data_IF_947791579200
#
_entry.id   IF_947791579200
#
_cell.length_a   1.000
_cell.length_b   1.000
_cell.length_c   1.000
_cell.angle_alpha   90.00
_cell.angle_beta   90.00
_cell.angle_gamma   90.00
#
_symmetry.space_group_name_H-M   'P 1'
#
loop_
_entity.id
_entity.type
_entity.pdbx_description
1 polymer ?
#
# COMPACT_ATOMS: atom_id res chain seq x y z
N UNK A 1 27.80 1.28 -1.39
CA UNK A 1 26.59 1.23 -2.51
C UNK A 1 25.89 -0.02 -2.16
N UNK A 2 24.93 0.47 -2.50
CA UNK A 2 23.87 -0.70 -2.11
C UNK A 2 23.25 -1.33 -3.48
N UNK A 3 24.25 -2.58 -3.86
CA UNK A 3 24.28 -2.91 -5.13
C UNK A 3 23.55 -4.67 -4.81
N UNK A 4 23.09 -4.81 -3.59
CA UNK A 4 22.08 -5.81 -3.60
C UNK A 4 21.14 -6.27 -4.81
N UNK A 5 20.84 -7.47 -5.02
CA UNK A 5 20.19 -7.92 -6.08
C UNK A 5 18.95 -7.06 -6.04
N UNK A 6 18.50 -6.44 -4.81
CA UNK A 6 17.00 -5.72 -4.99
C UNK A 6 17.35 -4.15 -6.35
N UNK A 7 18.59 -4.30 -6.81
CA UNK A 7 19.00 -3.25 -7.30
C UNK A 7 18.02 -3.39 -9.13
N UNK A 8 18.02 -5.17 -8.63
CA UNK A 8 17.50 -5.66 -10.19
C UNK A 8 15.81 -6.22 -9.88
N UNK A 9 15.43 -6.18 -8.44
CA UNK A 9 14.89 -6.96 -8.33
C UNK A 9 13.01 -5.64 -8.51
N UNK A 10 12.21 -6.08 -9.18
CA UNK A 10 10.94 -5.65 -8.92
C UNK A 10 10.48 -5.53 -8.27
N UNK A 11 9.85 -4.07 -7.64
CA UNK A 11 9.38 -4.02 -5.94
C UNK A 11 7.78 -3.95 -6.39
N UNK A 12 7.27 -4.48 -5.20
CA UNK A 12 5.81 -5.09 -5.59
C UNK A 12 5.29 -4.41 -4.18
N UNK A 13 3.97 -3.33 -5.07
CA UNK A 13 3.21 -2.75 -4.25
C UNK A 13 1.87 -2.83 -4.58
N UNK A 14 1.02 -2.53 -3.65
CA UNK A 14 -0.12 -3.15 -3.51
C UNK A 14 -0.73 -1.27 -3.23
N UNK A 15 -2.00 -1.07 -3.95
CA UNK A 15 -2.87 0.26 -4.08
C UNK A 15 -4.03 -0.18 -3.27
N UNK A 16 -4.86 0.21 -1.97
CA UNK A 16 -6.22 -0.54 -1.16
C UNK A 16 -6.75 1.57 -1.46
N UNK A 17 -7.67 1.24 -2.37
CA UNK A 17 -8.49 2.71 -2.31
C UNK A 17 -9.83 2.57 -3.27
N UNK A 18 -11.17 2.19 -2.60
CA UNK A 18 -12.49 2.13 -3.27
C UNK A 18 -12.49 3.27 -4.53
N UNK A 19 -12.11 4.74 -4.34
CA UNK A 19 -12.49 5.25 -5.08
C UNK A 19 -11.74 5.01 -5.98
N UNK A 20 -12.43 4.95 -7.47
CA UNK A 20 -12.30 4.62 -8.75
C UNK A 20 -10.74 5.87 -9.63
N UNK A 21 -11.46 6.73 -9.03
CA UNK A 21 -10.87 7.96 -9.75
C UNK A 21 -9.30 8.50 -8.84
N UNK A 22 -9.31 8.59 -7.35
CA UNK A 22 -8.03 8.13 -6.35
C UNK A 22 -7.32 6.85 -6.39
N UNK A 23 -7.92 5.69 -6.75
CA UNK A 23 -7.05 4.41 -7.22
C UNK A 23 -6.39 4.98 -8.53
N UNK A 24 -6.62 5.04 -9.67
CA UNK A 24 -6.03 5.37 -10.59
C UNK A 24 -5.10 7.01 -10.45
N UNK A 25 -5.63 7.84 -9.88
CA UNK A 25 -4.27 8.49 -9.52
C UNK A 25 -3.48 8.43 -8.94
N UNK A 26 -3.40 7.24 -8.21
CA UNK A 26 -1.96 7.28 -7.33
C UNK A 26 -1.32 6.06 -8.42
N UNK A 27 -2.18 4.85 -8.70
CA UNK A 27 -1.48 4.35 -9.18
C UNK A 27 -0.66 5.14 -10.55
N UNK A 28 -1.00 6.07 -10.76
CA UNK A 28 -0.92 7.29 -11.94
C UNK A 28 0.86 7.67 -11.22
N UNK A 29 0.79 8.24 -10.24
CA UNK A 29 1.54 8.98 -9.47
C UNK A 29 2.98 7.88 -9.07
N UNK A 30 2.70 6.69 -9.23
CA UNK A 30 3.51 5.33 -9.07
C UNK A 30 4.31 5.04 -10.24
N UNK A 31 3.50 4.98 -11.46
CA UNK A 31 4.00 4.57 -12.36
C UNK A 31 4.77 5.73 -13.15
N UNK A 32 4.66 7.03 -13.00
CA UNK A 32 5.28 8.43 -13.31
C UNK A 32 7.14 8.05 -12.61
N UNK A 33 6.70 7.81 -11.10
CA UNK A 33 7.95 7.66 -10.34
C UNK A 33 8.74 6.36 -11.27
N UNK A 34 8.17 5.39 -11.34
CA UNK A 34 8.87 4.31 -12.02
C UNK A 34 9.49 4.98 -12.81
N UNK A 35 9.03 5.74 -14.18
CA UNK A 35 9.48 6.09 -15.11
C UNK A 35 10.75 7.28 -14.95
N UNK A 36 10.51 7.97 -13.78
CA UNK A 36 11.37 8.80 -14.06
C UNK A 36 12.66 8.25 -13.08
N UNK A 37 12.67 7.18 -12.33
CA UNK A 37 13.73 6.63 -11.55
C UNK A 37 14.29 5.66 -12.10
N UNK A 38 13.78 5.21 -13.30
CA UNK A 38 14.47 3.81 -13.94
C UNK A 38 14.12 2.55 -13.10
N UNK A 39 13.13 2.30 -12.17
CA UNK A 39 12.42 1.65 -11.48
C UNK A 39 11.82 0.80 -12.39
N UNK A 40 11.56 -0.65 -12.00
CA UNK A 40 10.40 -1.78 -12.19
C UNK A 40 9.63 -1.75 -11.04
N UNK A 41 8.82 -1.72 -11.19
CA UNK A 41 7.24 -1.07 -10.00
C UNK A 41 6.25 -2.13 -10.16
N UNK A 42 6.04 -3.38 -9.39
CA UNK A 42 5.01 -4.38 -10.10
C UNK A 42 3.71 -3.62 -9.25
N UNK A 43 2.62 -3.23 -9.58
CA UNK A 43 1.65 -2.55 -8.27
C UNK A 43 -0.12 -3.33 -8.68
N UNK A 44 -0.44 -3.52 -7.95
CA UNK A 44 -1.97 -4.63 -7.91
C UNK A 44 -2.77 -3.58 -7.51
N UNK A 45 -3.70 -3.37 -7.71
CA UNK A 45 -4.80 -2.52 -7.24
C UNK A 45 -6.10 -3.28 -6.66
N UNK A 46 -6.10 -3.38 -5.28
CA UNK A 46 -7.39 -3.44 -4.55
C UNK A 46 -8.30 -2.65 -4.53
N UNK A 47 -9.79 -2.49 -4.80
CA UNK A 47 -11.00 -1.60 -4.11
C UNK A 47 -11.27 -1.84 -2.76
N UNK A 48 -10.75 -2.59 -1.72
CA UNK A 48 -11.42 -2.50 -0.35
C UNK A 48 -10.31 -3.62 0.17
N UNK A 49 -10.01 -3.04 1.52
CA UNK A 49 -9.29 -4.19 2.46
C UNK A 49 -9.53 -5.35 2.56
N UNK A 50 -10.88 -6.19 2.33
CA UNK A 50 -11.28 -7.01 2.48
C UNK A 50 -10.73 -7.80 1.30
N UNK A 51 -10.65 -7.08 -0.22
CA UNK A 51 -10.05 -7.92 -1.54
C UNK A 51 -8.49 -8.34 -0.55
N UNK A 52 -7.69 -7.36 -0.48
CA UNK A 52 -6.15 -7.55 0.06
C UNK A 52 -6.17 -8.75 1.44
N UNK A 53 -6.83 -8.80 2.13
CA UNK A 53 -6.81 -9.89 3.48
C UNK A 53 -7.64 -11.15 3.12
N UNK A 54 -8.09 -11.49 2.32
CA UNK A 54 -8.88 -12.76 1.87
C UNK A 54 -8.49 -13.76 1.08
N UNK A 55 -7.47 -14.55 0.85
CA UNK A 55 -6.68 -14.34 2.18
C UNK A 55 -5.51 -13.14 1.68
N UNK A 56 -4.34 -12.79 2.84
CA UNK A 56 -3.45 -12.16 2.50
C UNK A 56 -2.26 -13.00 2.07
N UNK A 57 -1.56 -11.87 1.45
CA UNK A 57 -0.67 -12.82 0.82
C UNK A 57 0.33 -12.14 0.49
N UNK A 58 2.08 -12.62 1.69
CA UNK A 58 2.87 -11.94 1.71
C UNK A 58 3.57 -11.72 0.61
N UNK A 59 4.23 -10.51 0.51
CA UNK A 59 5.37 -10.30 -1.28
C UNK A 59 5.27 -9.09 -1.59
N UNK A 60 4.45 -8.02 -0.92
CA UNK A 60 4.20 -6.48 -1.31
C UNK A 60 5.40 -5.97 -0.34
N UNK A 61 6.26 -4.98 -0.57
CA UNK A 61 6.91 -4.33 -0.31
C UNK A 61 6.76 -2.95 0.54
N UNK A 62 5.75 -2.56 -0.30
CA UNK A 62 4.84 -1.17 0.32
C UNK A 62 3.71 -1.30 -0.12
N UNK A 63 2.58 -1.03 0.79
CA UNK A 63 1.18 -0.98 0.96
C UNK A 63 0.46 0.22 1.16
N UNK A 64 0.16 0.59 0.34
CA UNK A 64 -0.61 2.20 0.33
C UNK A 64 -2.01 1.92 0.85
N UNK A 65 -2.97 2.39 1.56
CA UNK A 65 -3.80 2.18 2.16
C UNK A 65 -5.16 3.34 1.94
N UNK A 66 -6.14 3.54 1.98
CA UNK A 66 -7.06 4.60 1.97
C UNK A 66 -7.49 4.11 3.80
N UNK A 67 -8.05 4.73 4.50
CA UNK A 67 -8.71 4.63 5.92
C UNK A 67 -9.91 4.24 5.93
N UNK A 68 -11.01 5.22 4.53
CA UNK A 68 -12.29 4.84 4.77
C UNK A 68 -12.60 3.90 3.42
N UNK A 69 -12.97 2.58 4.12
CA UNK A 69 -13.52 1.87 2.97
C UNK A 69 -14.95 1.00 2.82
N UNK A 70 -15.72 0.54 2.03
CA UNK A 70 -17.09 -0.06 2.78
C UNK A 70 -17.12 -1.04 3.26
N UNK A 71 -16.48 -1.99 3.10
CA UNK A 71 -16.39 -3.88 3.85
C UNK A 71 -15.39 -3.31 4.52
N UNK A 72 -14.21 -3.37 4.79
CA UNK A 72 -12.83 -3.27 5.47
C UNK A 72 -12.30 -2.58 5.26
N UNK A 73 -12.14 -1.61 6.29
CA UNK A 73 -11.47 0.03 6.76
C UNK A 73 -9.93 -0.24 6.34
N UNK A 74 -9.17 0.82 6.30
CA UNK A 74 -7.50 0.78 6.25
C UNK A 74 -7.14 0.14 7.83
N UNK A 75 -7.70 1.03 8.81
CA UNK A 75 -7.34 0.53 10.20
C UNK A 75 -7.25 -1.58 10.58
N UNK A 76 -8.53 -1.94 9.61
CA UNK A 76 -8.68 -2.91 10.41
C UNK A 76 -7.44 -4.11 9.25
N UNK A 77 -7.77 -3.58 7.94
CA UNK A 77 -6.42 -3.76 7.32
C UNK A 77 -5.62 -4.13 7.33
N UNK A 78 -4.81 -3.22 7.89
CA UNK A 78 -3.39 -3.24 8.50
C UNK A 78 -3.29 -3.93 9.86
N UNK A 79 -4.65 -4.02 10.67
CA UNK A 79 -3.99 -4.78 11.47
C UNK A 79 -3.65 -6.33 11.35
N UNK A 80 -4.66 -6.98 10.47
CA UNK A 80 -4.83 -7.58 9.82
C UNK A 80 -3.63 -8.48 8.92
N UNK A 81 -2.83 -7.18 8.49
CA UNK A 81 -1.47 -7.41 7.42
C UNK A 81 -0.89 -7.95 8.62
N UNK A 82 -0.32 -6.86 9.41
CA UNK A 82 0.43 -6.86 10.82
C UNK A 82 1.01 -8.40 11.44
N UNK A 83 -0.23 -8.96 11.19
CA UNK A 83 -0.70 -10.02 12.14
C UNK A 83 0.20 -11.26 11.09
N UNK A 84 0.29 -10.89 9.69
CA UNK A 84 0.95 -12.35 9.04
C UNK A 84 2.57 -11.39 8.14
N UNK A 85 2.29 -10.05 8.17
CA UNK A 85 3.45 -10.03 7.82
C UNK A 85 3.82 -8.47 8.13
N UNK A 86 4.79 -8.53 9.26
CA UNK A 86 5.09 -7.65 10.12
C UNK A 86 6.55 -6.31 9.48
N UNK A 87 6.91 -7.21 8.52
CA UNK A 87 7.55 -6.44 7.72
C UNK A 87 7.32 -5.32 6.87
N UNK A 88 6.51 -5.50 5.80
CA UNK A 88 5.68 -4.64 4.82
C UNK A 88 5.38 -3.29 5.46
N UNK A 89 6.44 -2.76 4.28
CA UNK A 89 5.77 -0.76 4.99
C UNK A 89 4.27 -0.73 4.37
N UNK A 90 3.86 0.09 5.10
CA UNK A 90 2.22 0.37 5.19
C UNK A 90 1.88 1.83 4.91
N UNK A 91 1.57 2.39 4.47
CA UNK A 91 1.28 4.06 4.16
C UNK A 91 -0.16 4.43 4.09
N UNK A 92 -0.73 4.86 5.07
CA UNK A 92 -2.08 5.65 4.89
C UNK A 92 -2.35 6.43 4.00
N UNK A 93 -3.02 6.89 2.86
CA UNK A 93 -3.19 7.58 2.07
C UNK A 93 -4.34 8.25 2.32
N UNK A 94 -4.75 9.48 3.07
CA UNK A 94 -6.43 9.69 3.55
C UNK A 94 -5.96 11.92 3.44
N UNK A 95 -7.30 12.49 3.22
CA UNK A 95 -7.30 13.39 3.21
C UNK A 95 -8.22 14.17 4.73
N UNK A 96 -7.95 12.85 5.43
CA UNK A 96 -8.52 13.50 6.93
C UNK A 96 -7.55 13.40 7.70
N UNK A 97 -7.32 14.78 8.28
CA UNK A 97 -5.72 15.24 8.94
C UNK A 97 -6.08 14.19 10.52
N UNK A 98 -7.35 14.03 11.01
CA UNK A 98 -7.73 13.21 12.21
C UNK A 98 -7.62 11.73 11.93
N UNK A 99 -7.15 11.53 11.11
CA UNK A 99 -6.89 9.52 11.04
C UNK A 99 -5.25 9.86 10.96
N UNK A 100 -4.23 11.00 10.34
CA UNK A 100 -3.13 11.11 10.05
C UNK A 100 -2.75 10.09 11.68
N UNK A 101 -3.03 10.32 13.03
CA UNK A 101 -2.42 10.09 14.15
C UNK A 101 -2.36 9.24 14.35
N UNK A 102 -3.55 8.45 13.89
CA UNK A 102 -3.54 6.72 14.14
C UNK A 102 -2.90 5.91 13.36
N UNK A 103 -2.77 6.28 12.40
CA UNK A 103 -1.75 5.46 11.51
C UNK A 103 -0.43 5.24 11.90
N UNK A 104 0.12 5.39 13.08
CA UNK A 104 0.65 5.53 13.79
C UNK A 104 1.10 4.49 14.81
N UNK A 105 -0.42 3.84 15.11
CA UNK A 105 -1.10 2.85 15.83
C UNK A 105 -0.63 1.33 15.00
N UNK A 106 -0.29 1.51 14.05
CA UNK A 106 -0.23 0.17 13.21
C UNK A 106 1.05 0.11 12.55
N UNK A 107 1.86 1.24 12.81
CA UNK A 107 3.78 1.56 12.58
C UNK A 107 3.42 1.80 11.16
N UNK A 108 2.48 3.05 10.20
CA UNK A 108 2.68 3.03 9.30
C UNK A 108 3.49 4.18 8.62
N UNK A 109 3.67 4.57 7.79
CA UNK A 109 4.75 5.70 7.44
C UNK A 109 3.77 6.73 7.06
#
# INVERSE_FOLDING_TARGET
MFTWKGAYKMAKIAVVEDNDAMREQLCGFIAQYARESGRQLDVTAFADGAEIVDPYRPGFDIIFLDIEMPTLGGMPTAERIRQVDPDVVLVFVTNMAQYAIRGYEVDAL
#
